data_IF_602733558156
#
_entry.id   IF_602733558156
#
_cell.length_a   1.000
_cell.length_b   1.000
_cell.length_c   1.000
_cell.angle_alpha   90.00
_cell.angle_beta   90.00
_cell.angle_gamma   90.00
#
_symmetry.space_group_name_H-M   'P 1'
#
loop_
_entity.id
_entity.type
_entity.pdbx_description
1 polymer ?
#
# COMPACT_ATOMS: atom_id res chain seq x y z
N UNK A 1 45.26 23.19 -41.32
CA UNK A 1 45.49 22.32 -40.52
C UNK A 1 44.46 21.61 -39.52
N UNK A 2 44.40 20.03 -39.98
CA UNK A 2 43.88 19.24 -38.84
C UNK A 2 43.96 19.45 -37.39
N UNK A 3 43.01 19.38 -36.70
CA UNK A 3 42.63 18.13 -35.31
C UNK A 3 42.00 18.31 -34.47
N UNK A 4 40.71 17.41 -35.23
CA UNK A 4 39.79 16.60 -34.00
C UNK A 4 40.26 16.25 -32.53
N UNK A 5 39.63 16.17 -31.28
CA UNK A 5 39.51 15.31 -30.23
C UNK A 5 38.42 15.95 -29.52
N UNK A 6 37.28 15.15 -29.70
CA UNK A 6 36.38 13.54 -29.53
C UNK A 6 37.54 13.66 -28.29
N UNK A 7 36.47 13.54 -27.28
CA UNK A 7 36.26 12.71 -26.17
C UNK A 7 35.05 12.38 -25.92
N UNK A 8 34.57 11.02 -26.68
CA UNK A 8 33.52 10.28 -26.03
C UNK A 8 34.83 9.50 -24.92
N UNK A 9 34.09 9.20 -23.29
CA UNK A 9 34.03 8.03 -23.37
C UNK A 9 33.23 7.77 -21.65
N UNK A 10 31.91 6.73 -21.60
CA UNK A 10 31.33 6.17 -20.96
C UNK A 10 31.22 7.11 -19.07
N UNK A 11 29.77 6.68 -19.32
CA UNK A 11 29.12 5.83 -18.97
C UNK A 11 29.14 5.08 -17.03
N UNK A 12 28.32 5.84 -16.42
CA UNK A 12 27.87 4.95 -15.61
C UNK A 12 26.93 5.20 -14.92
N UNK A 13 25.57 4.65 -15.66
CA UNK A 13 24.34 4.69 -15.35
C UNK A 13 24.32 4.20 -13.99
N UNK A 14 23.91 4.91 -12.75
CA UNK A 14 23.13 4.90 -11.33
C UNK A 14 22.23 4.78 -11.64
N UNK A 15 21.19 4.36 -12.24
CA UNK A 15 19.91 3.74 -12.40
C UNK A 15 19.80 3.09 -11.05
N UNK A 16 19.88 4.35 -9.63
CA UNK A 16 19.14 3.53 -8.34
C UNK A 16 17.34 3.68 -9.07
N UNK A 17 16.76 2.97 -9.58
CA UNK A 17 15.83 2.24 -9.36
C UNK A 17 15.75 2.75 -8.10
N UNK A 18 14.79 4.24 -7.62
CA UNK A 18 14.01 3.96 -6.49
C UNK A 18 13.06 3.06 -6.53
N UNK A 19 12.76 2.13 -5.58
CA UNK A 19 11.60 1.21 -5.79
C UNK A 19 10.69 2.69 -4.66
N UNK A 20 9.89 2.57 -5.56
CA UNK A 20 8.41 2.90 -5.28
C UNK A 20 7.97 3.80 -3.99
N UNK A 21 8.60 5.05 -4.08
CA UNK A 21 8.49 5.81 -2.97
C UNK A 21 6.66 6.18 -2.78
N UNK A 22 6.04 5.33 -2.79
CA UNK A 22 4.40 5.47 -2.49
C UNK A 22 4.33 4.63 -1.35
N UNK A 23 5.15 5.50 -0.21
CA UNK A 23 4.73 4.75 0.53
C UNK A 23 2.93 5.13 1.12
N UNK A 24 2.23 4.24 0.94
CA UNK A 24 0.64 4.00 1.09
C UNK A 24 0.27 4.38 2.12
N UNK A 25 -0.93 5.34 2.01
CA UNK A 25 -2.09 5.29 3.10
C UNK A 25 -2.23 4.56 4.57
N UNK A 26 -2.16 3.26 3.87
CA UNK A 26 -1.68 2.11 5.02
C UNK A 26 -0.74 2.40 6.28
N UNK A 27 0.63 2.69 5.57
CA UNK A 27 1.98 2.80 6.45
C UNK A 27 1.77 4.00 7.16
N UNK A 28 1.31 5.08 6.32
CA UNK A 28 1.26 6.41 6.89
C UNK A 28 0.11 6.22 8.16
N UNK A 29 -0.91 5.63 8.22
CA UNK A 29 -1.93 5.31 9.51
C UNK A 29 -1.19 4.49 10.84
N UNK A 30 -0.72 3.66 10.08
CA UNK A 30 0.43 2.64 10.88
C UNK A 30 1.39 3.48 11.88
N UNK A 31 1.89 4.60 11.35
CA UNK A 31 2.73 5.14 11.73
C UNK A 31 2.27 5.98 12.88
N UNK A 32 0.55 6.54 12.97
CA UNK A 32 0.19 7.10 13.91
C UNK A 32 0.38 6.68 15.41
N UNK A 33 0.78 7.01 16.08
CA UNK A 33 0.86 6.79 17.32
C UNK A 33 -1.49 6.86 18.21
N UNK A 34 -1.98 7.62 17.64
CA UNK A 34 -3.10 7.67 18.07
C UNK A 34 -3.74 5.86 17.34
N UNK A 35 -3.22 5.48 15.97
CA UNK A 35 -4.02 4.79 15.41
C UNK A 35 -3.46 3.16 16.27
N UNK A 36 -2.02 3.06 16.36
CA UNK A 36 -1.51 1.97 17.39
C UNK A 36 -1.96 1.99 18.59
N UNK A 37 -2.72 3.14 19.43
CA UNK A 37 -3.20 2.99 20.59
C UNK A 37 -4.53 2.41 20.19
N UNK A 38 -5.05 2.88 19.37
CA UNK A 38 -6.16 2.01 19.61
C UNK A 38 -6.58 1.05 18.71
N UNK A 39 -5.71 0.47 18.10
CA UNK A 39 -4.90 -1.35 17.66
C UNK A 39 -4.62 -2.02 18.58
N UNK A 40 -4.41 -1.31 19.55
CA UNK A 40 -3.82 -2.41 21.21
C UNK A 40 -5.27 -2.46 21.60
N UNK A 41 -6.24 -1.75 21.56
CA UNK A 41 -7.94 -1.70 22.32
C UNK A 41 -8.98 -2.16 21.24
N UNK A 42 -8.70 -3.30 20.46
CA UNK A 42 -9.61 -3.42 19.37
C UNK A 42 -10.80 -3.85 19.98
N UNK A 43 -11.18 -4.82 21.27
CA UNK A 43 -12.41 -4.44 21.92
C UNK A 43 -13.14 -3.02 22.30
N UNK A 44 -12.55 -2.18 21.76
CA UNK A 44 -13.19 -1.09 22.70
C UNK A 44 -13.51 -0.01 21.11
N UNK A 45 -12.81 -0.60 20.46
CA UNK A 45 -12.89 0.72 18.62
C UNK A 45 -14.41 0.39 18.29
N UNK A 46 -14.77 -1.53 18.31
CA UNK A 46 -16.76 -0.90 17.93
C UNK A 46 -17.59 -0.21 18.57
N UNK A 47 -17.55 0.11 19.95
CA UNK A 47 -18.51 0.79 20.51
C UNK A 47 -18.25 1.86 20.57
N UNK A 48 -16.62 2.35 20.17
CA UNK A 48 -16.17 3.77 19.70
C UNK A 48 -16.98 4.59 18.35
N UNK A 49 -16.97 3.47 17.50
CA UNK A 49 -17.14 4.05 16.18
C UNK A 49 -18.73 4.13 16.45
N UNK A 50 -18.87 2.81 16.98
CA UNK A 50 -20.70 2.94 17.14
C UNK A 50 -20.69 4.50 17.76
N UNK A 51 -20.40 5.10 18.99
CA UNK A 51 -20.60 6.37 18.79
C UNK A 51 -20.55 7.08 18.21
N UNK A 52 -19.21 7.18 17.04
CA UNK A 52 -19.43 8.21 16.06
C UNK A 52 -20.38 8.30 14.98
N UNK A 53 -21.59 7.28 14.77
CA UNK A 53 -22.41 7.52 14.08
C UNK A 53 -23.47 9.18 14.46
N UNK A 54 -23.29 9.05 15.90
CA UNK A 54 -23.84 10.15 16.74
C UNK A 54 -23.24 11.39 16.39
N UNK A 55 -24.15 12.47 15.48
CA UNK A 55 -23.80 13.70 15.09
C UNK A 55 -23.22 14.32 15.72
N UNK A 56 -24.07 14.59 16.92
CA UNK A 56 -23.89 15.25 18.08
C UNK A 56 -22.54 15.04 18.76
N UNK A 57 -22.09 13.73 18.47
CA UNK A 57 -20.54 13.45 19.00
C UNK A 57 -20.01 13.69 17.98
N UNK A 58 -19.97 13.15 17.23
CA UNK A 58 -19.20 12.96 15.84
C UNK A 58 -18.57 14.65 15.58
N UNK A 59 -19.39 15.45 15.50
CA UNK A 59 -19.05 16.98 15.34
C UNK A 59 -18.36 17.54 16.63
N UNK A 60 -17.97 17.36 17.52
CA UNK A 60 -17.45 17.17 18.84
C UNK A 60 -16.08 16.57 19.03
N UNK A 61 -15.84 15.67 18.45
CA UNK A 61 -15.18 14.37 18.31
C UNK A 61 -14.39 14.12 16.78
N UNK A 62 -14.48 14.97 16.41
CA UNK A 62 -14.15 15.01 14.58
C UNK A 62 -12.99 13.78 14.10
N UNK A 63 -11.73 14.36 14.87
CA UNK A 63 -10.55 13.64 14.96
C UNK A 63 -10.10 12.63 15.72
N UNK A 64 -10.82 11.80 16.79
CA UNK A 64 -10.83 10.74 17.25
C UNK A 64 -11.68 9.98 16.99
N UNK A 65 -12.89 10.60 16.21
CA UNK A 65 -13.60 9.65 15.35
C UNK A 65 -13.35 9.12 13.95
N UNK A 66 -12.18 10.19 13.57
CA UNK A 66 -11.52 9.72 12.02
C UNK A 66 -10.75 8.69 12.44
N UNK A 67 -9.87 8.91 13.38
CA UNK A 67 -9.13 7.96 14.06
C UNK A 67 -9.40 6.37 14.50
N UNK A 68 -10.46 6.42 14.90
CA UNK A 68 -11.33 4.95 15.31
C UNK A 68 -11.64 4.49 13.96
N UNK A 69 -12.66 5.22 13.01
CA UNK A 69 -12.52 4.70 12.07
C UNK A 69 -11.48 4.19 11.16
N UNK A 70 -10.39 4.82 10.96
CA UNK A 70 -9.40 4.84 10.29
C UNK A 70 -8.71 2.99 11.03
N UNK A 71 -8.54 3.59 12.41
CA UNK A 71 -8.26 1.97 12.92
C UNK A 71 -9.08 0.56 13.15
N UNK A 72 -10.49 1.22 12.69
CA UNK A 72 -11.14 -0.12 12.92
C UNK A 72 -11.03 -0.73 11.70
N UNK A 73 -11.16 0.54 10.19
CA UNK A 73 -10.41 -0.73 8.92
C UNK A 73 -9.65 -0.84 8.83
N UNK A 74 -8.28 -0.79 9.98
CA UNK A 74 -6.59 -1.28 9.65
C UNK A 74 -6.94 -2.83 10.69
N UNK A 75 -7.90 -2.74 11.83
CA UNK A 75 -8.11 -4.02 12.71
C UNK A 75 -8.70 -5.14 11.72
N UNK A 76 -9.32 -5.22 10.57
CA UNK A 76 -9.80 -5.56 9.95
C UNK A 76 -8.64 -6.66 9.05
N UNK A 77 -7.95 -5.88 8.77
CA UNK A 77 -6.36 -6.56 8.56
C UNK A 77 -5.39 -7.54 8.89
N UNK A 78 -5.51 -8.55 8.73
CA UNK A 78 -4.71 -9.68 9.08
C UNK A 78 -3.20 -9.17 10.23
N UNK A 79 -3.31 -9.72 11.49
CA UNK A 79 -2.16 -8.75 12.50
C UNK A 79 -0.89 -8.95 11.48
N UNK A 80 -0.84 -10.02 10.76
CA UNK A 80 0.60 -10.50 10.14
C UNK A 80 1.14 -9.72 8.81
N UNK A 81 -0.13 -9.57 7.77
CA UNK A 81 -0.03 -8.71 6.90
C UNK A 81 0.37 -7.23 7.58
N UNK A 82 -0.45 -6.42 8.61
CA UNK A 82 -0.43 -5.53 9.03
C UNK A 82 0.66 -5.10 9.81
N UNK A 83 1.72 -5.72 10.37
CA UNK A 83 2.60 -6.13 11.20
C UNK A 83 3.89 -5.27 9.51
N UNK A 84 3.80 -6.60 8.41
CA UNK A 84 4.62 -5.85 7.05
C UNK A 84 4.37 -4.73 6.44
N UNK A 85 2.97 -4.55 6.59
CA UNK A 85 2.52 -3.16 5.98
C UNK A 85 3.19 -2.00 7.21
N UNK A 86 3.63 -2.49 8.14
CA UNK A 86 4.07 -0.95 9.18
C UNK A 86 5.12 -0.50 8.88
N UNK A 87 6.09 -1.00 7.35
CA UNK A 87 7.14 -1.02 7.75
C UNK A 87 7.56 -0.55 6.03
N UNK A 88 8.01 0.55 5.86
CA UNK A 88 7.27 1.15 4.45
C UNK A 88 8.40 0.09 3.63
N UNK A 89 9.68 0.16 3.78
CA UNK A 89 10.46 -0.99 2.85
C UNK A 89 9.47 -2.25 2.49
N UNK A 90 9.22 -2.82 3.54
CA UNK A 90 8.37 -4.49 3.45
C UNK A 90 7.20 -3.91 2.44
N UNK A 91 6.47 -3.30 3.01
CA UNK A 91 5.31 -2.95 2.37
C UNK A 91 5.48 -2.71 1.01
N UNK A 92 6.59 -1.83 0.45
CA UNK A 92 6.76 -2.06 -1.18
C UNK A 92 7.45 -3.67 -1.53
N UNK A 93 8.42 -4.11 -1.13
CA UNK A 93 8.60 -5.32 -1.78
C UNK A 93 7.03 -6.04 -1.56
N UNK A 94 6.50 -6.57 -0.83
CA UNK A 94 4.59 -6.88 -0.94
C UNK A 94 4.52 -6.27 -1.94
N UNK A 95 3.95 -5.59 -1.86
CA UNK A 95 3.37 -4.82 -3.21
C UNK A 95 4.06 -5.44 -4.79
N UNK A 96 5.61 -4.94 -5.02
CA UNK A 96 6.19 -5.34 -6.15
C UNK A 96 6.20 -7.04 -6.17
N UNK A 97 6.46 -7.92 -5.14
CA UNK A 97 5.88 -8.96 -5.39
C UNK A 97 4.89 -9.84 -5.59
N UNK A 98 4.12 -8.76 -5.59
CA UNK A 98 2.44 -9.50 -5.68
C UNK A 98 2.07 -8.53 -7.00
N UNK A 99 2.25 -7.69 -7.59
CA UNK A 99 2.72 -7.03 -8.71
C UNK A 99 3.27 -8.02 -10.30
N UNK A 100 4.02 -8.66 -9.62
CA UNK A 100 5.15 -9.41 -10.22
C UNK A 100 4.27 -11.21 -10.42
N UNK A 101 3.44 -11.40 -9.94
CA UNK A 101 2.23 -12.42 -9.72
C UNK A 101 1.81 -12.46 -10.83
N UNK A 102 0.82 -10.90 -11.21
CA UNK A 102 -0.48 -10.74 -11.82
C UNK A 102 0.08 -11.48 -12.98
N UNK A 103 -1.53 -11.97 -13.26
CA UNK A 103 -1.57 -13.04 -14.84
C UNK A 103 -0.50 -14.24 -14.44
N UNK A 104 -0.24 -15.09 -13.09
CA UNK A 104 0.63 -16.26 -12.72
C UNK A 104 -0.18 -16.54 -11.73
N UNK A 105 -0.64 -18.13 -11.45
CA UNK A 105 -1.11 -18.87 -10.61
C UNK A 105 -0.56 -18.42 -8.88
N UNK A 106 0.66 -17.61 -8.95
CA UNK A 106 1.24 -17.22 -7.54
C UNK A 106 0.32 -16.09 -7.07
N UNK A 107 -0.33 -15.34 -8.42
CA UNK A 107 -1.55 -13.93 -7.71
C UNK A 107 -2.68 -14.62 -6.85
N UNK A 108 -3.09 -15.71 -6.95
CA UNK A 108 -4.01 -16.42 -6.38
C UNK A 108 -3.78 -16.52 -5.14
N UNK A 109 -2.60 -16.61 -4.60
CA UNK A 109 -1.75 -17.10 -3.60
C UNK A 109 -2.74 -15.74 -2.17
N UNK A 110 -3.29 -16.61 -1.24
CA UNK A 110 -3.71 -15.82 0.06
C UNK A 110 -2.90 -14.48 0.35
N UNK A 111 -1.86 -14.43 0.20
CA UNK A 111 -1.34 -13.07 0.75
C UNK A 111 -1.47 -11.77 -0.32
N UNK A 112 -1.21 -12.31 -1.58
CA UNK A 112 -1.87 -11.39 -2.36
C UNK A 112 -3.36 -10.84 -2.82
N UNK A 113 -4.17 -11.89 -2.23
CA UNK A 113 -5.46 -11.66 -2.36
C UNK A 113 -5.91 -11.04 -0.67
N UNK A 114 -5.30 -10.73 0.34
CA UNK A 114 -5.69 -9.97 1.27
C UNK A 114 -4.71 -8.90 1.44
N UNK A 115 -3.52 -8.57 0.64
CA UNK A 115 -3.01 -7.22 0.23
C UNK A 115 -4.30 -6.39 -0.94
N UNK A 116 -4.71 -7.31 -1.83
CA UNK A 116 -5.63 -6.84 -2.61
C UNK A 116 -6.98 -6.10 -2.07
N UNK A 117 -7.43 -6.40 -0.63
CA UNK A 117 -8.71 -6.32 0.01
C UNK A 117 -8.36 -4.79 0.58
N UNK A 118 -7.26 -4.44 1.03
CA UNK A 118 -6.92 -3.35 1.66
C UNK A 118 -5.72 -2.39 1.37
N UNK A 119 -5.41 -2.87 0.30
CA UNK A 119 -4.70 -1.79 -0.40
C UNK A 119 -4.71 -1.19 -1.47
N UNK A 120 -5.27 0.10 -2.01
CA UNK A 120 -6.56 0.17 -2.79
C UNK A 120 -5.10 0.73 -3.99
N UNK A 121 -3.78 1.16 -3.71
CA UNK A 121 -2.30 1.33 -4.40
C UNK A 121 -2.78 0.19 -5.16
N UNK A 122 -1.94 -1.05 -4.43
CA UNK A 122 -1.55 -2.27 -4.98
C UNK A 122 -2.99 -3.05 -6.19
N UNK A 123 -3.95 -2.81 -5.59
CA UNK A 123 -5.50 -2.93 -6.16
C UNK A 123 -5.29 -2.09 -7.83
N UNK A 124 -5.36 -0.86 -7.76
CA UNK A 124 -5.15 0.20 -9.21
C UNK A 124 -4.30 -0.11 -9.96
N UNK A 125 -2.74 -0.64 -9.70
CA UNK A 125 -1.94 -0.97 -10.14
C UNK A 125 -2.22 -2.64 -10.78
N UNK A 126 -2.66 -3.66 -9.94
CA UNK A 126 -2.57 -4.72 -10.42
C UNK A 126 -3.79 -5.12 -11.63
N UNK A 127 -4.80 -4.35 -11.69
CA UNK A 127 -5.87 -3.89 -12.24
C UNK A 127 -5.04 -3.57 -14.16
N UNK A 128 -4.43 -2.94 -13.88
CA UNK A 128 -3.80 -2.09 -15.04
C UNK A 128 -2.70 -3.20 -15.70
N UNK A 129 -2.07 -3.84 -14.71
CA UNK A 129 -1.25 -4.74 -15.33
C UNK A 129 -1.82 -5.96 -16.66
N UNK A 130 -3.23 -6.44 -15.05
CA UNK A 130 -3.88 -7.59 -15.98
C UNK A 130 -4.95 -6.92 -17.43
N UNK A 131 -5.48 -5.57 -17.15
CA UNK A 131 -6.02 -5.60 -18.47
C UNK A 131 -5.02 -5.27 -19.52
N UNK A 132 -3.62 -4.57 -19.23
CA UNK A 132 -2.69 -4.81 -20.05
C UNK A 132 -2.35 -6.63 -20.99
N UNK A 133 -1.93 -7.14 -20.14
CA UNK A 133 -1.66 -8.96 -19.87
C UNK A 133 -3.27 -9.30 -21.15
N UNK A 134 -4.55 -9.35 -20.97
CA UNK A 134 -5.38 -9.17 -21.53
C UNK A 134 -5.52 -8.64 -23.03
N UNK A 135 -5.14 -7.67 -23.16
CA UNK A 135 -4.97 -6.70 -24.63
C UNK A 135 -3.59 -7.70 -25.33
N UNK A 136 -2.57 -7.69 -24.46
CA UNK A 136 -1.68 -8.50 -25.30
C UNK A 136 -1.70 -9.71 -25.93
N UNK A 137 -2.66 -10.77 -24.98
CA UNK A 137 -3.16 -11.64 -25.37
C UNK A 137 -3.79 -11.78 -26.59
N UNK A 138 -4.78 -10.82 -26.40
CA UNK A 138 -5.96 -10.59 -28.14
C UNK A 138 -4.98 -10.32 -29.32
N UNK A 139 -3.69 -9.37 -29.10
CA UNK A 139 -3.30 -9.18 -30.35
C UNK A 139 -2.18 -10.25 -30.97
N UNK A 140 -2.46 -11.35 -30.41
CA UNK A 140 -1.33 -12.44 -30.16
C UNK A 140 -1.92 -13.61 -31.01
#
# INVERSE_FOLDING_TARGET
MIKMRMSLLLAAVMLTAQPSAHAGLIEDLLALPAIQSLLGKVAELEPLVKRCEDIAYKQRNLQACQQAIQAAQLAKMPPELRAVMSTPPAAASLRDLCLAAVGKPAYDSYLCKELYKFDETFKTQSLLIQQENLMNRQMR
#
